data_IF_259713334511
#
_entry.id   IF_259713334511
#
_cell.length_a   1.000
_cell.length_b   1.000
_cell.length_c   1.000
_cell.angle_alpha   90.00
_cell.angle_beta   90.00
_cell.angle_gamma   90.00
#
_symmetry.space_group_name_H-M   'P 1'
#
loop_
_entity.id
_entity.type
_entity.pdbx_description
1 polymer ?
#
# COMPACT_ATOMS: atom_id res chain seq x y z
N UNK A 1 10.88 -15.45 -4.52
CA UNK A 1 10.73 -13.91 -5.38
C UNK A 1 11.19 -12.51 -4.02
N UNK A 2 11.72 -11.75 -4.77
CA UNK A 2 11.58 -10.06 -4.25
C UNK A 2 10.87 -9.26 -4.07
N UNK A 3 10.46 -9.29 -2.68
CA UNK A 3 9.22 -8.63 -2.71
C UNK A 3 9.51 -7.48 -1.47
N UNK A 4 8.44 -6.34 -2.23
CA UNK A 4 8.55 -5.59 -1.29
C UNK A 4 7.26 -5.18 -0.47
N UNK A 5 7.32 -5.22 0.37
CA UNK A 5 6.17 -5.05 1.74
C UNK A 5 6.08 -3.43 2.12
N UNK A 6 4.86 -3.23 1.68
CA UNK A 6 4.51 -1.57 1.92
C UNK A 6 3.94 -1.50 3.18
N UNK A 7 4.72 -1.28 4.46
CA UNK A 7 4.81 -0.92 5.94
C UNK A 7 3.63 0.49 6.27
N UNK A 8 3.14 0.85 6.63
CA UNK A 8 1.68 2.05 7.07
C UNK A 8 2.30 2.74 8.26
N UNK A 9 2.75 0.80 9.61
CA UNK A 9 2.47 0.60 10.97
C UNK A 9 1.51 0.40 11.54
N UNK A 10 0.53 0.16 10.26
CA UNK A 10 -0.61 -0.70 11.16
C UNK A 10 -0.83 -1.92 11.08
N UNK A 11 -1.23 -3.18 11.27
CA UNK A 11 -1.61 -4.59 11.72
C UNK A 11 -1.67 -5.29 10.46
N UNK A 12 -2.79 -4.08 9.81
CA UNK A 12 -2.83 -5.16 8.00
C UNK A 12 -1.74 -5.32 7.45
N UNK A 13 -1.04 -3.73 7.35
CA UNK A 13 0.23 -4.04 6.76
C UNK A 13 1.28 -4.88 7.21
N UNK A 14 1.43 -4.78 8.52
CA UNK A 14 2.55 -5.88 9.33
C UNK A 14 2.22 -7.69 9.20
N UNK A 15 1.08 -7.58 9.44
CA UNK A 15 0.47 -9.43 9.08
C UNK A 15 1.19 -9.64 8.07
N UNK A 16 0.40 -8.28 6.62
CA UNK A 16 0.52 -9.20 5.17
C UNK A 16 2.09 -8.78 5.00
N UNK A 17 3.01 -8.62 5.27
CA UNK A 17 4.71 -8.80 5.59
C UNK A 17 5.05 -9.79 6.11
N UNK A 18 4.56 -10.64 7.32
CA UNK A 18 4.95 -11.70 7.95
C UNK A 18 4.48 -12.63 7.11
N UNK A 19 3.01 -12.80 6.04
CA UNK A 19 2.19 -13.73 5.48
C UNK A 19 3.70 -13.94 4.55
N UNK A 20 4.32 -13.44 3.60
CA UNK A 20 5.43 -12.92 2.65
C UNK A 20 6.54 -13.72 3.01
N UNK A 21 7.04 -13.43 4.33
CA UNK A 21 8.13 -14.05 5.12
C UNK A 21 7.85 -15.56 5.19
N UNK A 22 6.49 -15.54 5.80
CA UNK A 22 6.44 -17.19 6.38
C UNK A 22 6.10 -17.84 4.71
N UNK A 23 5.99 -17.62 3.58
CA UNK A 23 6.03 -17.88 2.37
C UNK A 23 6.67 -18.59 1.31
N UNK A 24 8.27 -17.92 2.66
CA UNK A 24 9.86 -17.96 2.32
C UNK A 24 9.99 -17.05 0.85
N UNK A 25 9.56 -15.74 1.39
CA UNK A 25 9.94 -14.33 -0.23
C UNK A 25 10.67 -13.99 0.47
N UNK A 26 11.57 -13.26 -0.06
CA UNK A 26 13.24 -12.11 0.77
C UNK A 26 12.12 -10.81 0.46
N UNK A 27 12.09 -10.72 1.52
CA UNK A 27 11.11 -9.60 1.70
C UNK A 27 11.50 -8.32 2.26
N UNK A 28 11.45 -6.76 1.61
CA UNK A 28 12.06 -5.85 2.08
C UNK A 28 10.43 -4.94 2.75
N UNK A 29 11.12 -4.86 3.63
CA UNK A 29 9.72 -3.51 4.24
C UNK A 29 10.20 -2.06 4.08
N UNK A 30 8.92 -1.17 3.25
CA UNK A 30 9.71 -0.24 3.12
C UNK A 30 7.88 0.56 3.21
N UNK A 31 8.08 1.86 4.30
CA UNK A 31 7.15 2.66 4.41
C UNK A 31 7.26 4.05 3.59
N UNK A 32 5.83 4.65 3.24
CA UNK A 32 6.13 5.27 2.07
C UNK A 32 5.91 6.64 3.07
N UNK A 33 6.59 7.62 2.35
CA UNK A 33 6.76 9.22 3.24
C UNK A 33 5.53 9.94 2.15
N UNK A 34 4.55 10.47 2.56
CA UNK A 34 3.35 10.89 1.43
C UNK A 34 3.38 12.05 1.90
N UNK A 35 3.54 13.11 3.14
CA UNK A 35 3.69 14.20 3.91
C UNK A 35 4.89 14.74 4.18
N UNK A 36 5.43 15.81 3.70
CA UNK A 36 6.45 16.63 4.35
C UNK A 36 6.04 16.79 5.60
N UNK A 37 6.68 16.58 6.91
CA UNK A 37 6.58 16.99 8.24
C UNK A 37 6.97 18.59 8.49
N UNK A 38 6.17 19.45 7.95
CA UNK A 38 6.85 21.01 8.56
C UNK A 38 6.74 20.96 9.86
N UNK A 39 7.57 20.86 10.74
CA UNK A 39 8.09 21.21 12.54
C UNK A 39 7.15 22.27 13.14
N UNK A 40 5.73 22.50 12.12
CA UNK A 40 5.03 22.99 13.27
C UNK A 40 3.92 21.95 14.09
N UNK A 41 4.22 21.92 15.21
CA UNK A 41 3.76 21.20 16.86
C UNK A 41 2.42 21.54 16.89
N UNK A 42 1.72 20.47 15.83
CA UNK A 42 0.35 20.11 15.78
C UNK A 42 0.68 18.54 15.76
N UNK A 43 -0.02 17.66 15.86
CA UNK A 43 -0.49 16.07 15.46
C UNK A 43 -0.99 16.23 14.32
N UNK A 44 0.04 15.99 13.47
CA UNK A 44 -0.53 15.43 12.05
C UNK A 44 -1.27 14.05 12.31
N UNK A 45 -2.27 14.48 11.71
CA UNK A 45 -3.23 13.00 11.66
C UNK A 45 -3.56 13.02 9.96
N UNK A 46 -2.14 13.41 9.49
CA UNK A 46 -2.23 12.51 7.63
C UNK A 46 -1.77 10.88 7.57
N UNK A 47 -2.21 10.16 6.40
CA UNK A 47 -1.42 8.91 6.50
C UNK A 47 -0.22 9.35 6.28
N UNK A 48 0.87 8.42 6.86
CA UNK A 48 2.13 8.69 6.82
C UNK A 48 2.78 9.44 7.91
N UNK A 49 3.09 8.95 9.41
CA UNK A 49 3.49 9.83 10.38
C UNK A 49 4.82 9.58 10.59
N UNK A 50 5.63 10.33 10.93
CA UNK A 50 7.24 9.87 11.80
C UNK A 50 6.66 8.76 13.14
N UNK A 51 5.74 8.98 13.72
CA UNK A 51 4.98 7.42 14.37
C UNK A 51 4.90 6.23 13.82
N UNK A 52 4.30 6.54 12.55
CA UNK A 52 3.48 5.43 11.88
C UNK A 52 5.05 4.49 10.91
N UNK A 53 6.16 5.57 10.71
CA UNK A 53 7.55 5.07 10.05
C UNK A 53 8.41 4.08 11.49
N UNK A 54 8.25 4.48 12.57
CA UNK A 54 8.52 4.31 13.33
C UNK A 54 7.93 2.91 13.78
N UNK A 55 6.76 2.81 13.90
CA UNK A 55 5.97 1.49 14.32
C UNK A 55 6.52 0.41 13.06
N UNK A 56 6.30 0.66 11.88
CA UNK A 56 7.06 0.18 10.53
C UNK A 56 7.97 -0.59 10.64
N UNK A 57 9.42 0.19 11.57
CA UNK A 57 10.38 -0.19 11.51
C UNK A 57 10.43 -1.28 12.88
N UNK A 58 9.60 -1.18 13.55
CA UNK A 58 9.73 -1.96 15.23
C UNK A 58 9.14 -3.15 14.27
N UNK A 59 8.34 -3.66 13.10
CA UNK A 59 7.65 -4.63 12.86
C UNK A 59 8.56 -5.18 11.80
N UNK A 60 10.00 -4.32 10.61
CA UNK A 60 10.67 -5.42 10.03
C UNK A 60 11.31 -5.60 10.97
N UNK A 61 11.73 -5.14 12.03
CA UNK A 61 13.38 -5.46 13.04
C UNK A 61 12.73 -6.46 13.69
N UNK A 62 11.21 -7.13 14.13
CA UNK A 62 10.77 -7.94 14.49
C UNK A 62 10.79 -9.23 13.50
N UNK A 63 10.46 -8.85 12.37
CA UNK A 63 10.25 -10.02 11.16
C UNK A 63 11.95 -10.54 10.46
N UNK A 64 12.57 -9.32 11.28
CA UNK A 64 14.30 -9.31 10.80
C UNK A 64 14.84 -9.23 8.55
N UNK A 65 13.62 -8.35 8.26
CA UNK A 65 13.82 -7.69 6.99
C UNK A 65 14.00 -6.59 7.57
N UNK A 66 15.00 -6.35 6.29
CA UNK A 66 15.74 -5.00 5.68
C UNK A 66 14.34 -4.05 5.53
N UNK A 67 14.50 -2.64 5.87
CA UNK A 67 13.76 -1.31 6.16
C UNK A 67 14.17 0.10 5.41
N UNK A 68 13.08 0.41 5.04
CA UNK A 68 13.42 1.88 3.86
C UNK A 68 12.12 2.56 4.52
N UNK A 69 12.74 3.83 4.25
CA UNK A 69 11.65 5.16 4.11
C UNK A 69 11.77 5.65 2.43
N UNK A 70 10.70 5.50 1.60
CA UNK A 70 10.68 5.83 0.19
C UNK A 70 9.82 7.53 0.61
N UNK A 71 10.45 8.80 0.04
CA UNK A 71 10.01 9.75 -0.34
C UNK A 71 8.50 9.53 -1.50
N UNK A 72 7.90 9.77 -1.12
CA UNK A 72 7.32 10.21 -2.34
C UNK A 72 5.71 11.41 -1.77
N UNK A 73 6.24 11.88 -1.11
CA UNK A 73 5.65 13.36 -0.79
C UNK A 73 5.39 14.72 -2.23
N UNK A 74 6.54 14.47 -3.14
CA UNK A 74 6.19 15.37 -4.43
C UNK A 74 5.31 15.14 -4.83
N UNK A 75 5.32 14.09 -5.55
CA UNK A 75 4.35 12.86 -6.25
C UNK A 75 2.87 13.20 -5.21
N UNK A 76 2.68 12.59 -4.32
CA UNK A 76 1.66 12.45 -3.41
C UNK A 76 0.83 13.75 -3.40
N UNK A 77 1.98 15.11 -3.57
CA UNK A 77 1.34 16.24 -3.69
C UNK A 77 0.76 17.16 -5.11
N UNK A 78 1.58 16.38 -6.03
CA UNK A 78 0.73 16.76 -7.47
C UNK A 78 -0.30 15.77 -7.90
N UNK A 79 -0.19 14.30 -7.41
CA UNK A 79 -1.13 13.75 -8.02
C UNK A 79 -2.81 13.34 -7.80
N UNK A 80 -2.72 13.44 -6.06
CA UNK A 80 -3.35 13.32 -4.91
C UNK A 80 -3.73 14.88 -4.45
N UNK A 81 -3.04 15.46 -4.07
CA UNK A 81 -3.61 16.65 -3.36
C UNK A 81 -4.19 17.31 -4.06
N UNK A 82 -2.86 17.98 -5.15
CA UNK A 82 -3.63 18.75 -6.46
C UNK A 82 -5.31 18.43 -7.21
N UNK A 83 -4.89 17.16 -7.64
CA UNK A 83 -6.55 16.55 -7.83
C UNK A 83 -7.53 16.99 -7.25
N UNK A 84 -7.29 16.65 -5.48
CA UNK A 84 -8.18 16.83 -4.69
C UNK A 84 -9.14 18.09 -4.52
N UNK A 85 -8.33 19.03 -4.41
CA UNK A 85 -8.58 20.32 -4.73
C UNK A 85 -9.39 21.00 -5.68
N UNK A 86 -8.72 20.65 -7.03
CA UNK A 86 -9.28 20.90 -8.24
C UNK A 86 -10.77 20.21 -8.21
N UNK A 87 -11.09 18.79 -7.78
CA UNK A 87 -12.23 18.29 -7.71
C UNK A 87 -13.36 19.13 -6.88
N UNK A 88 -13.04 19.29 -6.05
CA UNK A 88 -13.57 20.28 -4.77
C UNK A 88 -13.78 21.22 -5.13
N UNK A 89 -12.85 22.06 -6.20
CA UNK A 89 -13.49 23.28 -6.17
C UNK A 89 -14.66 23.77 -7.40
N UNK A 90 -14.68 22.25 -8.34
CA UNK A 90 -15.56 21.82 -9.41
C UNK A 90 -16.88 21.14 -8.87
N UNK A 91 -17.02 21.47 -7.66
CA UNK A 91 -18.04 21.34 -6.80
C UNK A 91 -18.31 19.42 -7.12
N UNK A 92 -17.66 18.75 -7.03
CA UNK A 92 -16.99 16.94 -7.27
C UNK A 92 -16.97 16.86 -5.76
N UNK A 93 -16.92 15.11 -5.74
CA UNK A 93 -16.74 14.64 -4.22
C UNK A 93 -15.85 13.48 -4.58
N UNK A 94 -13.92 14.52 -4.61
CA UNK A 94 -13.05 13.36 -5.12
C UNK A 94 -13.06 11.92 -3.81
N UNK A 95 -12.28 10.68 -4.62
CA UNK A 95 -12.05 9.65 -3.46
C UNK A 95 -10.24 9.43 -3.55
N UNK A 96 -9.51 10.30 -3.02
CA UNK A 96 -8.05 10.64 -2.58
C UNK A 96 -7.13 9.25 -2.76
N UNK A 97 -8.44 8.42 -1.61
CA UNK A 97 -7.61 7.15 -1.76
C UNK A 97 -7.44 6.51 -2.70
N UNK A 98 -8.45 6.42 -4.05
CA UNK A 98 -8.47 5.73 -5.21
C UNK A 98 -7.34 6.43 -6.28
N UNK A 99 -7.23 7.55 -6.05
CA UNK A 99 -5.88 8.21 -7.08
C UNK A 99 -4.24 8.31 -5.94
N UNK A 100 -4.12 8.04 -4.49
CA UNK A 100 -3.38 7.32 -4.27
C UNK A 100 -2.52 5.66 -4.40
N UNK A 101 -4.03 5.19 -4.31
CA UNK A 101 -3.63 3.77 -5.04
C UNK A 101 -3.22 3.44 -6.36
N UNK A 102 -3.84 4.00 -7.10
CA UNK A 102 -3.41 4.47 -9.10
C UNK A 102 -1.85 4.79 -8.90
N UNK A 103 -1.99 6.21 -8.60
CA UNK A 103 -0.51 7.21 -8.44
C UNK A 103 0.64 6.58 -8.09
N UNK A 104 0.59 6.47 -6.78
CA UNK A 104 1.72 6.29 -5.84
C UNK A 104 1.78 4.88 -5.42
N UNK A 105 0.69 4.18 -4.71
CA UNK A 105 0.99 3.05 -4.33
C UNK A 105 1.23 1.93 -5.22
N UNK A 106 0.88 1.82 -6.62
CA UNK A 106 0.63 0.54 -7.20
C UNK A 106 0.95 1.13 -8.53
N UNK A 107 1.50 2.61 -9.06
CA UNK A 107 2.64 2.79 -10.00
C UNK A 107 3.64 3.30 -9.78
N UNK A 108 4.21 4.46 -9.03
CA UNK A 108 5.12 4.97 -8.74
C UNK A 108 5.88 3.77 -7.60
N UNK A 109 5.65 3.53 -6.63
CA UNK A 109 6.06 2.22 -5.97
C UNK A 109 6.47 1.12 -6.37
N UNK A 110 5.68 -0.03 -7.21
CA UNK A 110 6.09 -0.83 -8.41
C UNK A 110 6.60 -0.45 -9.24
N UNK A 111 6.71 0.71 -10.11
CA UNK A 111 8.01 1.49 -10.67
C UNK A 111 9.50 0.97 -10.31
N UNK A 112 9.41 1.66 -9.02
CA UNK A 112 10.39 1.71 -8.73
C UNK A 112 11.34 0.33 -8.00
N UNK A 113 10.03 -0.51 -7.71
CA UNK A 113 10.54 -1.75 -7.01
C UNK A 113 11.04 -2.40 -8.47
N UNK A 114 10.28 -2.41 -9.11
CA UNK A 114 11.02 -3.06 -10.47
C UNK A 114 12.33 -2.78 -10.83
N UNK A 115 12.13 -1.55 -11.23
CA UNK A 115 13.70 -0.90 -11.54
C UNK A 115 14.90 -1.20 -10.61
N UNK A 116 14.25 -1.76 -8.83
CA UNK A 116 15.34 -1.69 -8.18
C UNK A 116 15.70 -3.24 -8.17
N UNK A 117 14.85 -3.92 -9.21
CA UNK A 117 15.31 -5.60 -9.28
C UNK A 117 14.31 -6.67 -8.30
N UNK A 118 13.06 -5.75 -7.67
CA UNK A 118 12.22 -6.68 -6.81
C UNK A 118 11.22 -7.07 -7.91
N UNK A 119 10.88 -8.44 -7.57
CA UNK A 119 9.55 -9.08 -8.51
C UNK A 119 7.69 -8.27 -8.02
N UNK A 120 7.94 -7.66 -7.22
CA UNK A 120 6.30 -7.58 -7.17
C UNK A 120 6.34 -6.60 -5.61
N UNK A 121 5.12 -6.30 -5.34
CA UNK A 121 4.75 -5.51 -4.19
C UNK A 121 3.20 -5.96 -3.34
N UNK A 122 3.67 -6.39 -1.89
CA UNK A 122 2.77 -6.83 -1.17
C UNK A 122 2.23 -5.86 -0.09
N UNK A 123 1.02 -5.54 0.10
CA UNK A 123 -0.12 -5.14 0.89
C UNK A 123 -0.81 -4.89 1.47
N UNK A 124 -1.55 -4.52 2.78
CA UNK A 124 -2.25 -4.96 3.72
C UNK A 124 -3.83 -4.69 3.28
N UNK A 125 -4.03 -4.35 2.46
CA UNK A 125 -5.60 -4.34 1.82
C UNK A 125 -5.74 -5.96 1.20
N UNK A 126 -7.52 -5.61 2.10
CA UNK A 126 -8.78 -6.56 1.74
C UNK A 126 -9.08 -6.89 0.55
N UNK A 127 -8.42 -7.75 -0.32
CA UNK A 127 -8.65 -7.90 -1.90
C UNK A 127 -8.34 -9.44 -2.13
N UNK A 128 -8.80 -9.99 -3.20
CA UNK A 128 -8.43 -11.28 -3.42
C UNK A 128 -7.87 -11.14 -4.92
N UNK A 129 -6.95 -11.70 -5.15
CA UNK A 129 -6.56 -11.44 -6.61
C UNK A 129 -6.11 -13.36 -6.89
N UNK A 130 -6.91 -13.52 -8.05
CA UNK A 130 -6.86 -15.09 -8.80
C UNK A 130 -6.41 -14.96 -9.88
N UNK A 131 -5.86 -15.85 -10.50
CA UNK A 131 -5.41 -15.78 -12.14
C UNK A 131 -6.56 -16.61 -12.75
N UNK A 132 -7.30 -15.41 -13.76
CA UNK A 132 -8.13 -16.00 -14.68
C UNK A 132 -7.49 -16.02 -15.86
N UNK A 133 -8.38 -16.67 -17.18
CA UNK A 133 -7.94 -16.56 -18.71
C UNK A 133 -7.51 -15.61 -19.33
N UNK A 134 -7.56 -14.66 -18.89
CA UNK A 134 -6.72 -12.98 -19.63
C UNK A 134 -6.18 -12.48 -18.63
N UNK A 135 -5.55 -13.11 -17.69
CA UNK A 135 -4.84 -12.42 -16.53
C UNK A 135 -5.10 -12.41 -15.33
N UNK A 136 -4.83 -11.23 -14.44
CA UNK A 136 -5.00 -11.61 -13.20
C UNK A 136 -6.31 -10.80 -12.68
N UNK A 137 -7.19 -11.49 -11.81
CA UNK A 137 -8.60 -10.92 -11.64
C UNK A 137 -8.90 -10.73 -10.53
N UNK A 138 -9.05 -8.95 -9.99
CA UNK A 138 -9.62 -8.81 -8.96
C UNK A 138 -11.01 -9.16 -8.45
N UNK A 139 -10.76 -9.84 -7.46
CA UNK A 139 -12.39 -9.92 -6.45
C UNK A 139 -12.40 -9.28 -5.21
N UNK A 140 -13.59 -9.64 -4.69
CA UNK A 140 -14.10 -9.10 -3.08
C UNK A 140 -13.34 -9.62 -2.25
N UNK A 141 -12.38 -8.79 -1.21
CA UNK A 141 -12.46 -9.90 0.09
C UNK A 141 -13.70 -10.77 0.80
N UNK A 142 -12.75 -11.48 1.34
CA UNK A 142 -13.70 -12.43 2.40
C UNK A 142 -14.02 -12.10 3.54
N UNK A 143 -13.85 -10.79 3.84
CA UNK A 143 -14.31 -9.95 4.75
C UNK A 143 -15.29 -8.71 4.06
N UNK A 144 -16.42 -8.73 3.33
CA UNK A 144 -17.16 -7.96 3.21
C UNK A 144 -17.38 -6.45 3.88
N UNK A 145 -17.25 -6.58 5.53
CA UNK A 145 -16.83 -5.25 6.04
C UNK A 145 -15.55 -4.68 5.79
N UNK A 146 -15.14 -5.51 5.25
CA UNK A 146 -13.33 -4.44 5.39
C UNK A 146 -13.18 -4.53 3.58
N UNK A 147 -13.80 -5.07 3.07
CA UNK A 147 -13.57 -5.10 1.19
C UNK A 147 -13.11 -3.71 0.46
N UNK A 148 -11.75 -3.79 0.16
CA UNK A 148 -11.06 -2.51 -0.31
C UNK A 148 -11.15 -2.91 -2.08
N UNK A 149 -11.54 -3.86 -2.45
CA UNK A 149 -11.31 -4.38 -4.08
C UNK A 149 -11.67 -2.87 -4.81
N UNK A 150 -13.00 -1.73 -4.52
CA UNK A 150 -13.45 -1.13 -4.85
C UNK A 150 -12.09 0.04 -4.82
N UNK A 151 -11.14 0.30 -4.56
CA UNK A 151 -9.64 1.52 -4.01
C UNK A 151 -9.21 0.70 -5.08
N UNK A 152 -8.55 -0.65 -5.44
CA UNK A 152 -8.02 -1.26 -6.66
C UNK A 152 -8.66 -1.70 -7.44
N UNK A 153 -9.67 -1.39 -8.09
CA UNK A 153 -10.22 -1.32 -9.45
C UNK A 153 -9.77 -0.62 -10.60
N UNK A 154 -8.60 0.66 -10.14
CA UNK A 154 -8.42 1.34 -11.17
C UNK A 154 -7.02 1.21 -11.48
N UNK A 155 -6.73 -0.03 -10.58
CA UNK A 155 -4.85 -0.57 -10.89
C UNK A 155 -4.96 -1.21 -12.63
N UNK A 156 -4.35 -0.92 -13.47
CA UNK A 156 -3.94 -1.76 -14.64
C UNK A 156 -3.78 -3.07 -13.99
N UNK A 157 -4.18 -4.01 -15.24
CA UNK A 157 -4.18 -5.69 -15.07
C UNK A 157 -2.62 -6.01 -14.99
N UNK A 158 -1.96 -5.39 -16.08
CA UNK A 158 -1.00 -5.86 -16.06
C UNK A 158 0.39 -5.07 -14.89
N UNK A 159 -0.27 -3.96 -14.02
CA UNK A 159 0.55 -4.01 -12.85
C UNK A 159 -0.10 -4.83 -11.87
N UNK A 160 -1.45 -5.48 -11.98
CA UNK A 160 -1.68 -6.04 -10.66
C UNK A 160 -0.96 -7.63 -10.85
N UNK A 161 -0.50 -8.26 -11.80
CA UNK A 161 0.55 -9.30 -12.16
C UNK A 161 1.91 -9.23 -11.05
N UNK A 162 1.94 -7.75 -10.03
CA UNK A 162 3.43 -7.50 -9.55
C UNK A 162 2.63 -7.34 -8.47
N UNK A 163 1.49 -7.80 -7.87
CA UNK A 163 0.75 -7.53 -6.86
C UNK A 163 0.38 -8.07 -5.87
N UNK A 164 0.70 -8.63 -4.31
CA UNK A 164 0.46 -8.88 -3.44
C UNK A 164 -0.69 -8.78 -2.64
N UNK A 165 -1.86 -9.20 -2.15
CA UNK A 165 -3.11 -8.47 -1.10
C UNK A 165 -2.95 -10.19 -0.23
N UNK A 166 -1.96 -10.58 0.41
CA UNK A 166 -2.35 -11.64 1.38
C UNK A 166 -3.33 -11.83 2.72
N UNK A 167 -4.11 -10.58 2.92
CA UNK A 167 -5.09 -10.73 3.67
C UNK A 167 -6.59 -10.77 3.07
N UNK A 168 -6.44 -10.86 1.69
CA UNK A 168 -7.65 -11.00 1.10
C UNK A 168 -8.69 -12.25 1.38
N UNK A 169 -8.05 -13.36 1.94
CA UNK A 169 -8.97 -14.61 2.08
C UNK A 169 -9.29 -14.91 3.55
N UNK A 170 -8.69 -13.40 4.62
CA UNK A 170 -9.04 -13.52 5.89
C UNK A 170 -10.33 -12.71 6.12
N UNK A 171 -10.93 -13.08 7.55
CA UNK A 171 -11.39 -12.22 7.85
C UNK A 171 -10.63 -10.86 9.16
N UNK A 172 -10.91 -9.92 9.32
CA UNK A 172 -10.44 -8.44 9.94
C UNK A 172 -10.35 -9.15 11.62
N UNK A 173 -10.83 -9.96 12.18
CA UNK A 173 -10.75 -10.61 13.35
C UNK A 173 -9.57 -11.27 13.63
N UNK A 174 -9.07 -12.22 12.29
CA UNK A 174 -8.49 -13.61 12.52
C UNK A 174 -6.44 -12.72 12.07
N UNK A 175 -6.59 -11.19 11.77
CA UNK A 175 -5.41 -10.73 11.67
C UNK A 175 -5.15 -9.86 12.33
N UNK A 176 -6.19 -9.80 13.75
CA UNK A 176 -5.89 -8.91 14.64
C UNK A 176 -5.28 -9.88 16.48
#
# INVERSE_FOLDING_TARGET
MRIIAALSGGVDSSVAAARMVDQGHEVVGVHLALARSESTGGKSRGCCTLDDARDARRVADALGIPFYIWDFSAEFAEEVMNDFLAEYQANRTPNPCVRCNEHIKFRAVLDRALALGFDAVATGHYAVLTSGADGPELHRAADADKDQSYVLAVIEQELLRHCFFPLGASLKSDVR
#
